data_IF_823909400020
#
_entry.id   IF_823909400020
#
_cell.length_a   1.000
_cell.length_b   1.000
_cell.length_c   1.000
_cell.angle_alpha   90.00
_cell.angle_beta   90.00
_cell.angle_gamma   90.00
#
_symmetry.space_group_name_H-M   'P 1'
#
loop_
_entity.id
_entity.type
_entity.pdbx_description
1 polymer ?
#
# COMPACT_ATOMS: atom_id res chain seq x y z
N UNK A 1 0.26 14.01 -14.97
CA UNK A 1 0.12 13.13 -16.15
C UNK A 1 1.18 12.19 -14.89
N UNK A 2 0.59 11.29 -13.78
CA UNK A 2 1.60 9.90 -13.40
C UNK A 2 1.34 9.31 -13.91
N UNK A 3 2.77 8.64 -14.69
CA UNK A 3 2.89 7.43 -14.94
C UNK A 3 2.50 6.25 -14.60
N UNK A 4 1.42 5.33 -14.42
CA UNK A 4 1.24 4.32 -14.24
C UNK A 4 2.44 3.23 -14.82
N UNK A 5 3.40 2.68 -13.99
CA UNK A 5 3.90 1.44 -14.50
C UNK A 5 2.72 0.47 -14.48
N UNK A 6 2.24 -0.31 -15.34
CA UNK A 6 1.09 -0.59 -15.72
C UNK A 6 0.46 -1.52 -14.77
N UNK A 7 1.20 -2.04 -13.76
CA UNK A 7 0.79 -3.16 -12.51
C UNK A 7 0.50 -2.71 -11.10
N UNK A 8 1.08 -1.46 -11.12
CA UNK A 8 0.73 -1.02 -9.44
C UNK A 8 -0.01 0.53 -8.67
N UNK A 9 -0.69 0.04 -7.97
CA UNK A 9 -1.87 0.93 -7.69
C UNK A 9 -0.85 1.32 -5.93
N UNK A 10 -0.60 2.83 -5.67
CA UNK A 10 -0.10 3.62 -4.95
C UNK A 10 -1.08 4.19 -3.66
N UNK A 11 -1.39 3.45 -2.77
CA UNK A 11 -2.12 4.03 -1.47
C UNK A 11 -1.55 5.30 -0.96
N UNK A 12 -2.19 5.60 -0.84
CA UNK A 12 -1.94 7.52 -0.30
C UNK A 12 -3.04 8.27 0.88
N UNK A 13 -3.29 9.12 1.50
CA UNK A 13 -4.20 9.39 2.38
C UNK A 13 -5.48 10.21 1.97
N UNK A 14 -4.82 10.53 0.66
CA UNK A 14 -6.53 10.97 -0.61
C UNK A 14 -6.81 9.93 -1.52
N UNK A 15 -6.52 9.19 -1.21
CA UNK A 15 -6.91 7.73 -1.80
C UNK A 15 -8.67 7.60 -1.26
N UNK A 16 -9.50 7.22 -2.46
CA UNK A 16 -11.22 7.39 -2.35
C UNK A 16 -11.46 5.83 -2.34
N UNK A 17 -12.57 5.94 -1.75
CA UNK A 17 -13.43 4.36 -1.97
C UNK A 17 -13.82 4.02 -3.67
N UNK A 18 -13.96 5.13 -4.25
CA UNK A 18 -14.38 4.89 -5.51
C UNK A 18 -13.22 5.00 -6.04
N UNK A 19 -12.02 5.71 -6.19
CA UNK A 19 -10.77 4.41 -6.79
C UNK A 19 -10.42 2.74 -6.20
N UNK A 20 -10.48 2.43 -5.12
CA UNK A 20 -10.63 1.29 -4.53
C UNK A 20 -11.43 0.20 -5.02
N UNK A 21 -13.29 0.97 -5.44
CA UNK A 21 -13.77 -0.05 -5.74
C UNK A 21 -13.18 -0.43 -7.57
N UNK A 22 -12.75 0.88 -8.06
CA UNK A 22 -12.39 0.83 -9.64
C UNK A 22 -11.09 -0.23 -9.66
N UNK A 23 -10.12 0.19 -8.34
CA UNK A 23 -8.74 -1.00 -8.24
C UNK A 23 -9.68 -2.33 -7.91
N UNK A 24 -10.58 -2.88 -7.33
CA UNK A 24 -11.41 -3.92 -7.26
C UNK A 24 -11.29 -4.69 -8.33
N UNK A 25 -11.97 -3.89 -9.77
CA UNK A 25 -12.47 -4.15 -10.96
C UNK A 25 -11.12 -4.58 -11.82
N UNK A 26 -9.89 -3.55 -11.68
CA UNK A 26 -9.07 -3.56 -12.08
C UNK A 26 -7.67 -4.69 -12.53
N UNK A 27 -7.73 -5.77 -13.04
CA UNK A 27 -6.77 -6.85 -12.87
C UNK A 27 -5.49 -6.47 -13.80
N UNK A 28 -5.34 -5.48 -14.32
CA UNK A 28 -3.98 -4.75 -14.78
C UNK A 28 -3.35 -4.69 -13.37
N UNK A 29 -3.97 -4.07 -12.28
CA UNK A 29 -2.87 -4.15 -10.87
C UNK A 29 -2.84 -5.28 -10.58
N UNK A 30 -1.95 -5.77 -10.09
CA UNK A 30 -1.19 -6.82 -9.34
C UNK A 30 -0.42 -6.60 -7.81
N UNK A 31 -0.35 -5.29 -7.97
CA UNK A 31 0.18 -5.05 -7.06
C UNK A 31 -0.30 -3.75 -6.19
N UNK A 32 -0.04 -3.55 -4.59
CA UNK A 32 -0.17 -2.42 -3.85
C UNK A 32 0.63 -1.75 -3.61
N UNK A 33 1.15 -0.62 -3.55
CA UNK A 33 1.90 -0.15 -2.55
C UNK A 33 1.69 0.86 -1.71
N UNK A 34 2.65 0.49 -0.46
CA UNK A 34 2.28 1.76 0.44
C UNK A 34 3.62 2.32 0.75
N UNK A 35 3.96 3.49 0.78
CA UNK A 35 4.87 4.67 0.44
C UNK A 35 5.68 5.22 1.72
N UNK A 36 4.27 5.43 2.75
CA UNK A 36 4.27 6.11 3.90
C UNK A 36 3.46 5.19 4.93
N UNK A 37 4.11 5.26 6.09
CA UNK A 37 3.59 4.98 7.78
C UNK A 37 2.57 5.90 8.06
N UNK A 38 2.15 6.92 7.34
CA UNK A 38 1.30 8.14 8.16
C UNK A 38 0.17 7.54 6.92
N UNK A 39 -0.44 6.85 6.37
CA UNK A 39 -2.23 6.78 5.61
C UNK A 39 -2.88 6.41 6.80
N UNK A 40 -3.43 6.85 6.84
CA UNK A 40 -5.32 6.93 7.56
C UNK A 40 -5.31 5.75 7.57
N UNK A 41 -5.69 5.18 9.16
CA UNK A 41 -5.93 3.73 9.22
C UNK A 41 -7.48 3.22 8.47
N UNK A 42 -8.29 4.47 8.58
CA UNK A 42 -9.50 4.10 7.87
C UNK A 42 -9.26 3.40 6.41
N UNK A 43 -8.29 3.62 6.00
CA UNK A 43 -7.91 3.41 4.04
C UNK A 43 -7.97 2.31 4.17
N UNK A 44 -7.00 1.27 5.18
CA UNK A 44 -6.96 0.40 5.11
C UNK A 44 -8.43 -0.61 5.74
N UNK A 45 -9.04 -0.33 5.94
CA UNK A 45 -10.04 -0.91 6.57
C UNK A 45 -11.11 -0.98 5.26
N UNK A 46 -11.06 0.30 4.82
CA UNK A 46 -11.73 -0.10 2.90
C UNK A 46 -10.88 -0.56 1.89
N UNK A 47 -9.86 -0.90 2.22
CA UNK A 47 -9.17 -1.61 1.12
C UNK A 47 -9.25 -2.99 1.27
N UNK A 48 -9.47 -3.18 2.64
CA UNK A 48 -9.64 -5.05 3.14
C UNK A 48 -10.91 -5.07 2.52
N UNK A 49 -12.30 -4.54 2.92
CA UNK A 49 -13.35 -4.45 1.95
C UNK A 49 -13.70 -4.90 1.18
N UNK A 50 -13.08 -3.37 0.40
CA UNK A 50 -13.72 -3.25 -1.27
C UNK A 50 -12.87 -4.40 -2.44
N UNK A 51 -11.44 -4.00 -1.79
CA UNK A 51 -10.41 -5.01 -2.84
C UNK A 51 -9.74 -6.21 -2.31
N UNK A 52 -9.60 -6.19 -1.02
CA UNK A 52 -8.76 -7.75 -1.03
C UNK A 52 -9.44 -9.06 -0.83
N UNK A 53 -11.03 -8.45 -0.43
CA UNK A 53 -11.99 -9.72 -0.45
C UNK A 53 -12.27 -10.26 -2.21
N UNK A 54 -11.70 -9.17 -2.59
CA UNK A 54 -12.33 -9.75 -3.81
C UNK A 54 -11.32 -9.89 -4.95
N UNK A 55 -10.22 -9.42 -4.58
CA UNK A 55 -8.51 -9.75 -5.15
C UNK A 55 -7.62 -10.49 -4.51
N UNK A 56 -8.01 -11.67 -4.00
CA UNK A 56 -7.34 -11.98 -2.57
C UNK A 56 -5.58 -12.36 -3.16
N UNK A 57 -5.81 -12.41 -4.44
CA UNK A 57 -4.28 -12.67 -5.25
C UNK A 57 -3.30 -11.53 -5.27
N UNK A 58 -4.12 -10.32 -5.05
CA UNK A 58 -3.42 -8.90 -5.28
C UNK A 58 -2.13 -9.13 -4.10
N UNK A 59 -0.89 -8.65 -4.62
CA UNK A 59 0.29 -8.47 -3.98
C UNK A 59 0.52 -7.05 -3.24
N UNK A 60 0.94 -6.94 -1.61
CA UNK A 60 0.79 -6.29 -1.52
C UNK A 60 2.22 -5.49 -0.94
N UNK A 61 2.50 -4.32 -1.21
CA UNK A 61 4.25 -4.06 -1.20
C UNK A 61 4.46 -2.64 -0.08
N UNK A 62 5.24 -2.75 0.81
CA UNK A 62 5.11 -2.14 2.20
C UNK A 62 6.80 -1.95 1.49
N UNK A 63 7.20 -0.16 1.51
CA UNK A 63 8.16 0.22 1.28
C UNK A 63 8.26 1.03 2.64
N UNK A 64 8.54 0.97 3.63
CA UNK A 64 9.04 1.60 4.80
C UNK A 64 10.28 2.13 4.93
N UNK A 65 10.47 3.44 4.12
CA UNK A 65 11.67 4.16 4.77
C UNK A 65 12.04 5.07 6.12
N UNK A 66 11.31 4.97 7.45
CA UNK A 66 11.65 5.20 8.40
C UNK A 66 11.96 3.98 9.37
N UNK A 67 12.79 4.72 10.67
CA UNK A 67 13.66 3.77 11.38
C UNK A 67 12.85 3.37 12.20
N UNK A 68 11.44 3.19 12.31
CA UNK A 68 10.31 2.36 12.81
C UNK A 68 9.14 2.11 11.84
N UNK A 69 9.52 0.67 11.47
CA UNK A 69 8.01 0.57 10.22
C UNK A 69 7.46 0.18 11.10
N UNK A 70 6.07 0.85 11.16
CA UNK A 70 4.64 1.01 12.12
C UNK A 70 4.00 -0.40 11.29
N UNK A 71 3.85 -1.27 11.76
CA UNK A 71 2.99 -2.07 11.10
C UNK A 71 1.46 -2.36 11.70
N UNK A 72 1.38 -1.64 12.42
CA UNK A 72 0.21 -2.23 13.77
C UNK A 72 -1.28 -1.87 12.63
N UNK A 73 -1.25 -1.20 11.32
CA UNK A 73 -2.65 -1.15 10.43
C UNK A 73 -2.69 -2.58 9.72
N UNK A 74 -1.92 -3.35 9.46
CA UNK A 74 -1.79 -4.62 9.26
C UNK A 74 -2.99 -5.47 10.07
N UNK A 75 -3.39 -5.29 11.25
CA UNK A 75 -4.74 -5.68 11.99
C UNK A 75 -5.82 -5.54 11.11
N UNK A 76 -5.82 -4.48 10.40
CA UNK A 76 -7.39 -4.24 9.50
C UNK A 76 -7.15 -4.93 7.99
N UNK A 77 -5.92 -5.47 7.92
CA UNK A 77 -6.32 -6.51 6.40
C UNK A 77 -6.27 -7.80 6.41
N UNK A 78 -7.30 -8.10 7.14
CA UNK A 78 -7.77 -9.58 7.26
C UNK A 78 -7.99 -10.37 6.14
N UNK A 79 -8.16 -10.15 4.96
CA UNK A 79 -8.54 -10.85 4.03
C UNK A 79 -7.35 -10.77 3.24
N UNK A 80 -6.08 -10.38 4.10
CA UNK A 80 -4.27 -10.06 2.97
C UNK A 80 -3.45 -11.63 3.00
N UNK A 81 -3.32 -12.15 1.89
CA UNK A 81 -2.51 -13.20 1.57
C UNK A 81 -0.99 -13.26 1.27
N UNK A 82 -0.85 -12.28 0.48
CA UNK A 82 0.33 -11.82 -0.02
C UNK A 82 1.34 -10.73 0.46
N UNK A 83 1.70 -10.71 1.14
CA UNK A 83 2.45 -9.62 2.18
C UNK A 83 3.95 -9.31 1.66
N UNK A 84 4.76 -8.50 0.95
CA UNK A 84 5.44 -8.26 0.93
C UNK A 84 6.18 -7.23 1.68
N UNK A 85 7.22 -6.62 2.29
CA UNK A 85 7.62 -5.62 3.31
C UNK A 85 9.00 -5.87 3.02
N UNK A 86 9.64 -4.76 3.03
CA UNK A 86 10.96 -3.75 2.47
C UNK A 86 11.02 -2.67 3.31
N UNK A 87 11.80 -2.83 4.39
CA UNK A 87 12.13 -1.77 5.53
C UNK A 87 13.20 -1.65 5.01
N UNK A 88 13.61 -0.55 4.40
CA UNK A 88 15.28 0.16 3.88
C UNK A 88 15.54 1.34 5.10
N UNK A 89 16.58 -0.09 6.42
CA UNK A 89 16.90 1.60 7.08
C UNK A 89 17.89 2.42 6.42
N UNK A 90 17.35 3.62 6.23
CA UNK A 90 18.14 4.74 6.08
C UNK A 90 19.21 5.53 7.00
N UNK A 91 19.98 4.53 7.23
CA UNK A 91 21.73 4.96 8.33
C UNK A 91 22.26 6.22 6.95
N UNK A 92 22.34 7.45 7.62
CA UNK A 92 23.06 8.38 7.58
C UNK A 92 22.92 8.78 5.84
N UNK A 93 21.95 10.01 5.98
CA UNK A 93 21.52 10.90 4.77
C UNK A 93 22.92 11.86 5.21
N UNK A 94 24.33 11.49 4.68
CA UNK A 94 25.33 12.49 4.62
C UNK A 94 25.28 13.81 3.91
N UNK A 95 24.64 14.78 3.83
CA UNK A 95 24.32 15.89 3.31
C UNK A 95 25.22 16.12 3.10
N UNK A 96 26.34 16.07 1.89
CA UNK A 96 27.27 17.07 1.14
C UNK A 96 26.93 18.27 0.91
N UNK A 97 27.13 19.04 1.63
CA UNK A 97 27.24 20.99 1.82
C UNK A 97 28.31 20.87 0.68
#
# INVERSE_FOLDING_TARGET
MHLINDENYCIENTTTKEELLSLASNLKITHIEIKSDKINSSIFELLNDQVLVRRPEIHFWILAGTRQCDLSFLSKLSDLKNLHIRCVEVKNQETIT
#
